data_IF_429049779245
#
_entry.id   IF_429049779245
#
_cell.length_a   1.000
_cell.length_b   1.000
_cell.length_c   1.000
_cell.angle_alpha   90.00
_cell.angle_beta   90.00
_cell.angle_gamma   90.00
#
_symmetry.space_group_name_H-M   'P 1'
#
loop_
_entity.id
_entity.type
_entity.pdbx_description
1 polymer ?
#
# COMPACT_ATOMS: atom_id res chain seq x y z
N UNK A 1 -9.12 7.76 -6.01
CA UNK A 1 -7.56 7.15 -6.06
C UNK A 1 -7.07 7.81 -6.43
N UNK A 2 -6.74 8.74 -6.94
CA UNK A 2 -5.52 9.42 -7.14
C UNK A 2 -5.18 10.33 -6.18
N UNK A 3 -6.31 10.74 -5.33
CA UNK A 3 -6.12 11.43 -4.74
C UNK A 3 -5.20 10.77 -3.11
N UNK A 4 -6.07 9.75 -3.12
CA UNK A 4 -5.60 8.30 -1.70
C UNK A 4 -3.55 8.55 -2.12
N UNK A 5 -3.88 7.85 -3.62
CA UNK A 5 -2.07 7.98 -3.84
C UNK A 5 -1.26 9.34 -3.71
N UNK A 6 -2.06 10.39 -4.17
CA UNK A 6 -1.12 11.15 -3.77
C UNK A 6 -1.37 12.04 -2.34
N UNK A 7 -1.60 11.48 -1.46
CA UNK A 7 -1.91 11.55 -0.17
C UNK A 7 -0.62 11.00 0.49
N UNK A 8 -0.70 9.78 -0.20
CA UNK A 8 0.59 8.90 0.50
C UNK A 8 1.35 9.24 -0.35
N UNK A 9 1.58 9.33 -0.92
CA UNK A 9 3.47 10.33 -2.10
C UNK A 9 3.43 11.47 -0.82
N UNK A 10 2.85 12.45 -0.73
CA UNK A 10 3.30 13.42 0.08
C UNK A 10 3.31 13.14 1.48
N UNK A 11 3.05 12.54 2.34
CA UNK A 11 2.88 12.08 3.74
C UNK A 11 4.42 11.12 3.53
N UNK A 12 4.85 10.52 2.25
CA UNK A 12 6.01 9.87 2.27
C UNK A 12 6.05 8.62 3.14
N UNK A 13 5.66 8.34 4.18
CA UNK A 13 5.60 7.18 5.02
C UNK A 13 4.16 6.85 5.60
N UNK A 14 4.03 6.16 5.36
CA UNK A 14 2.38 5.36 5.94
C UNK A 14 2.32 3.89 6.64
N UNK A 15 1.44 3.66 7.61
CA UNK A 15 1.73 2.72 8.89
C UNK A 15 0.37 1.71 7.85
N UNK A 16 1.08 0.22 7.59
CA UNK A 16 0.30 -0.66 7.75
C UNK A 16 0.17 -1.90 8.45
N UNK A 17 -1.35 -1.92 8.84
CA UNK A 17 -1.61 -2.69 9.75
C UNK A 17 -2.00 -4.38 8.93
N UNK A 18 -1.60 -5.30 9.73
CA UNK A 18 -2.16 -6.80 9.12
C UNK A 18 -2.30 -7.47 10.50
N UNK A 19 -2.66 -8.78 9.94
CA UNK A 19 -3.41 -8.90 11.04
C UNK A 19 -2.52 -11.11 11.08
N UNK A 20 -1.51 -11.24 11.93
CA UNK A 20 -0.96 -12.46 12.46
C UNK A 20 -1.52 -13.32 13.43
N UNK A 21 -2.91 -14.63 12.38
CA UNK A 21 -3.41 -15.44 13.65
C UNK A 21 -4.82 -13.97 14.06
N UNK A 22 -4.16 -13.78 15.37
CA UNK A 22 -5.73 -12.63 16.11
C UNK A 22 -4.29 -11.87 16.90
N UNK A 23 -3.14 -11.48 16.09
CA UNK A 23 -2.34 -10.36 16.42
C UNK A 23 -2.15 -8.97 16.06
N UNK A 24 -2.28 -8.47 15.87
CA UNK A 24 -2.40 -6.75 15.29
C UNK A 24 -0.80 -7.02 14.54
N UNK A 25 -0.56 -6.05 13.62
CA UNK A 25 0.89 -6.29 13.47
C UNK A 25 1.20 -4.77 12.37
N UNK A 26 2.08 -4.00 12.58
CA UNK A 26 1.83 -2.46 11.83
C UNK A 26 3.15 -1.96 11.71
N UNK A 27 3.68 -1.96 10.37
CA UNK A 27 5.15 -1.29 10.17
C UNK A 27 4.93 -0.06 9.28
N UNK A 28 6.10 0.37 8.99
CA UNK A 28 6.14 1.58 7.99
C UNK A 28 6.14 1.30 6.64
N UNK A 29 5.69 1.66 5.15
CA UNK A 29 5.91 1.84 4.32
C UNK A 29 5.80 2.82 3.56
N UNK A 30 6.32 3.15 2.42
CA UNK A 30 6.84 4.44 1.11
C UNK A 30 6.48 4.30 0.08
N UNK A 31 5.69 2.88 -0.63
CA UNK A 31 5.07 3.29 -2.15
C UNK A 31 3.98 3.22 -2.07
N UNK A 32 3.19 3.62 -3.01
CA UNK A 32 2.01 3.93 -3.75
C UNK A 32 2.27 4.49 -5.05
N UNK A 33 1.55 3.35 -5.99
CA UNK A 33 1.78 3.52 -7.36
C UNK A 33 0.87 3.46 -8.02
N UNK A 34 -0.81 4.22 -8.90
CA UNK A 34 -1.40 3.32 -9.99
C UNK A 34 -1.04 2.72 -11.27
N UNK A 35 -1.33 1.46 -11.29
CA UNK A 35 -0.93 0.82 -12.68
C UNK A 35 -2.51 -0.29 -12.54
N UNK A 36 -2.56 0.00 -13.92
CA UNK A 36 -4.32 -0.65 -14.99
C UNK A 36 -5.08 -0.57 -13.47
N UNK A 37 -5.11 0.82 -13.11
CA UNK A 37 -6.45 1.39 -12.38
C UNK A 37 -6.36 1.08 -11.09
N UNK A 38 -5.26 0.49 -10.96
CA UNK A 38 -5.33 -0.14 -9.42
C UNK A 38 -4.26 0.78 -8.29
N UNK A 39 -4.74 0.80 -7.28
CA UNK A 39 -3.63 1.56 -6.21
C UNK A 39 -2.48 -0.06 -5.58
N UNK A 40 -1.49 0.07 -5.81
CA UNK A 40 -0.11 -0.90 -5.66
C UNK A 40 0.24 -0.72 -4.82
N UNK A 41 0.83 -1.33 -4.01
CA UNK A 41 1.69 -1.15 -2.89
C UNK A 41 2.95 -2.71 -2.97
N UNK A 42 4.25 -1.92 -2.59
CA UNK A 42 5.75 -3.18 -2.90
C UNK A 42 6.30 -3.54 -1.40
N UNK A 43 6.10 -5.14 -1.39
CA UNK A 43 7.01 -5.17 -0.40
C UNK A 43 7.87 -6.39 -0.54
N UNK A 44 8.40 -7.20 0.18
CA UNK A 44 9.59 -7.91 -0.20
C UNK A 44 9.00 -9.82 0.13
N UNK A 45 9.02 -10.60 -0.79
CA UNK A 45 8.67 -11.98 -0.67
C UNK A 45 9.25 -12.90 0.88
N UNK A 46 10.34 -12.19 0.92
CA UNK A 46 11.02 -12.76 2.58
C UNK A 46 10.67 -11.81 3.65
N UNK A 47 9.87 -11.06 3.74
CA UNK A 47 8.90 -10.27 4.69
C UNK A 47 7.73 -10.99 5.54
N UNK A 48 7.92 -10.68 6.77
CA UNK A 48 6.36 -12.01 7.35
C UNK A 48 5.34 -10.68 7.55
N UNK A 49 5.36 -9.27 6.35
CA UNK A 49 4.07 -9.30 6.26
C UNK A 49 3.59 -9.54 4.83
N UNK A 50 4.88 -10.36 4.02
CA UNK A 50 4.18 -11.13 3.10
C UNK A 50 3.38 -12.54 2.98
N UNK A 51 4.08 -13.25 3.87
CA UNK A 51 3.03 -14.39 4.69
C UNK A 51 2.18 -13.91 5.41
N UNK A 52 1.75 -12.93 6.30
CA UNK A 52 0.71 -12.00 6.93
C UNK A 52 -0.25 -11.93 5.43
N UNK A 53 -0.28 -11.08 4.52
CA UNK A 53 -0.99 -11.14 3.40
C UNK A 53 -1.79 -12.00 3.01
N UNK A 54 -0.25 -13.28 2.80
CA UNK A 54 -1.07 -14.45 1.73
C UNK A 54 -1.85 -14.99 2.56
N UNK A 55 -1.85 -15.40 3.94
CA UNK A 55 -3.10 -15.91 5.13
C UNK A 55 -4.09 -15.37 5.26
N UNK A 56 -4.15 -13.57 5.23
CA UNK A 56 -5.34 -13.24 5.57
C UNK A 56 -4.90 -11.58 4.85
N UNK A 57 -5.66 -11.66 3.65
CA UNK A 57 -5.37 -9.88 2.36
C UNK A 57 -5.84 -8.93 3.24
N UNK A 58 -6.76 -9.03 4.65
CA UNK A 58 -6.91 -7.67 5.08
C UNK A 58 -6.11 -6.86 5.26
N UNK A 59 -6.28 -5.72 5.21
CA UNK A 59 -5.08 -4.31 6.08
C UNK A 59 -5.68 -3.47 6.15
N UNK A 60 -5.10 -2.65 6.79
CA UNK A 60 -5.26 -1.01 6.71
C UNK A 60 -4.39 -0.35 6.82
N UNK A 61 -4.22 0.71 6.00
CA UNK A 61 -3.38 1.83 5.97
C UNK A 61 -3.85 2.88 6.79
N UNK A 62 -2.88 3.73 7.38
CA UNK A 62 -2.64 5.12 8.30
C UNK A 62 -1.78 6.13 7.77
N UNK A 63 -2.25 7.43 7.53
CA UNK A 63 -1.35 8.55 7.21
C UNK A 63 -1.81 9.80 7.65
N UNK A 64 -0.53 10.57 7.72
CA UNK A 64 -0.94 11.65 8.85
C UNK A 64 -0.27 12.80 7.98
N UNK A 65 -0.62 14.13 7.06
CA UNK A 65 0.04 15.34 6.73
C UNK A 65 -1.10 16.14 7.14
N UNK A 66 -0.01 16.97 7.86
CA UNK A 66 -0.83 18.83 7.62
C UNK A 66 -2.59 18.60 8.39
N UNK A 67 -2.48 18.02 10.02
CA UNK A 67 -3.35 17.92 10.60
C UNK A 67 -4.74 16.97 9.86
N UNK A 68 -4.44 16.62 9.03
CA UNK A 68 -5.45 15.78 8.10
C UNK A 68 -5.06 14.27 8.28
N UNK A 69 -5.35 12.95 8.41
CA UNK A 69 -5.38 11.86 8.12
C UNK A 69 -6.09 10.77 7.90
N UNK A 70 -5.80 9.98 6.69
CA UNK A 70 -6.08 9.12 6.05
C UNK A 70 -6.22 7.80 6.33
N UNK A 71 -7.53 6.72 6.21
CA UNK A 71 -7.36 5.58 6.48
C UNK A 71 -7.85 4.71 5.21
N UNK A 72 -7.20 3.57 4.99
CA UNK A 72 -7.91 3.19 3.34
C UNK A 72 -7.34 1.53 4.09
N UNK A 73 -8.88 1.01 4.38
CA UNK A 73 -9.17 -0.02 4.32
C UNK A 73 -9.67 -1.61 3.18
N UNK A 74 -9.55 -2.65 3.11
CA UNK A 74 -9.12 -3.01 1.81
C UNK A 74 -8.56 -4.62 2.39
N UNK A 75 -8.40 -5.51 0.75
CA UNK A 75 -7.80 -6.36 0.68
C UNK A 75 -6.71 -6.07 -0.16
N UNK A 76 -5.26 -6.88 0.08
CA UNK A 76 -4.30 -7.12 -1.15
C UNK A 76 -4.07 -8.23 -1.45
N UNK A 77 -4.14 -8.28 -2.90
CA UNK A 77 -3.96 -9.29 -3.69
C UNK A 77 -2.43 -9.25 -4.49
N UNK A 78 -1.86 -10.02 -4.56
CA UNK A 78 -0.72 -10.43 -5.40
C UNK A 78 -0.90 -10.17 -6.56
N UNK A 79 -0.13 -8.88 -7.51
CA UNK A 79 0.15 -8.92 -8.76
C UNK A 79 1.33 -9.79 -8.99
N UNK A 80 1.69 -11.06 -9.70
CA UNK A 80 3.01 -11.65 -9.58
C UNK A 80 2.84 -11.68 -11.38
N UNK A 81 2.83 -10.40 -12.30
CA UNK A 81 3.08 -10.02 -13.40
C UNK A 81 4.93 -9.33 -13.03
N UNK A 82 5.73 -9.82 -14.18
CA UNK A 82 6.88 -8.93 -14.43
C UNK A 82 5.98 -7.28 -14.48
N UNK A 83 5.44 -6.84 -15.71
CA UNK A 83 4.88 -5.78 -15.54
C UNK A 83 4.78 -4.71 -14.89
N UNK A 84 3.84 -5.42 -13.65
CA UNK A 84 3.39 -4.50 -12.37
C UNK A 84 4.85 -4.63 -11.52
N UNK A 85 5.91 -5.32 -11.53
CA UNK A 85 7.20 -5.08 -10.83
C UNK A 85 7.70 -4.07 -11.48
N UNK A 86 7.93 -3.99 -12.66
CA UNK A 86 8.82 -3.02 -13.32
C UNK A 86 7.61 -1.43 -13.46
N UNK A 87 6.57 -1.49 -13.50
CA UNK A 87 5.66 -0.05 -13.15
C UNK A 87 6.26 0.50 -11.82
N UNK A 88 6.60 -0.64 -10.78
CA UNK A 88 6.76 0.55 -9.38
C UNK A 88 7.95 0.91 -9.49
N UNK A 89 9.17 -0.03 -9.51
CA UNK A 89 10.10 0.42 -9.83
C UNK A 89 10.49 2.16 -10.61
N UNK A 90 9.95 1.77 -11.90
CA UNK A 90 9.96 2.95 -12.74
C UNK A 90 9.25 4.22 -11.79
N UNK A 91 8.59 3.96 -11.27
CA UNK A 91 7.67 5.13 -10.21
C UNK A 91 8.50 5.48 -9.31
N UNK A 92 9.54 4.66 -8.96
CA UNK A 92 10.37 4.96 -7.64
C UNK A 92 11.70 3.99 -7.77
N UNK A 93 12.25 4.89 -8.72
CA UNK A 93 13.48 4.83 -9.46
C UNK A 93 14.95 4.07 -8.72
N UNK A 94 14.63 4.86 -7.64
CA UNK A 94 15.82 4.45 -6.46
C UNK A 94 15.76 2.92 -5.70
N UNK A 95 14.69 2.51 -5.95
CA UNK A 95 14.65 1.06 -5.63
C UNK A 95 15.04 -0.24 -6.45
N UNK A 96 15.82 0.32 -8.01
CA UNK A 96 16.15 -0.45 -8.52
C UNK A 96 17.50 -0.94 -8.55
N UNK A 97 18.22 0.33 -6.88
CA UNK A 97 19.71 -0.16 -6.38
C UNK A 97 19.31 -1.36 -5.23
N UNK A 98 18.60 -1.80 -5.07
CA UNK A 98 18.06 -2.88 -4.50
C UNK A 98 17.21 -4.00 -4.71
N UNK A 99 16.66 -3.77 -5.65
CA UNK A 99 15.30 -4.48 -6.73
C UNK A 99 15.56 -4.51 -7.89
N UNK A 100 14.81 -5.91 -8.69
CA UNK A 100 14.83 -5.83 -9.90
C UNK A 100 13.44 -6.70 -10.46
N UNK A 101 12.57 -6.59 -11.27
CA UNK A 101 11.45 -6.97 -11.46
C UNK A 101 11.90 -8.98 -12.01
N UNK A 102 13.07 -8.81 -11.83
CA UNK A 102 13.36 -10.40 -12.21
C UNK A 102 14.49 -10.73 -11.02
N UNK A 103 13.98 -10.38 -9.69
CA UNK A 103 14.88 -10.83 -8.65
C UNK A 103 14.44 -12.13 -7.79
N UNK A 104 12.82 -12.66 -8.33
CA UNK A 104 12.36 -13.34 -7.27
C UNK A 104 11.89 -12.89 -5.87
N UNK A 105 12.08 -11.49 -5.20
CA UNK A 105 11.99 -11.37 -4.04
C UNK A 105 10.51 -9.93 -3.97
N UNK A 106 10.59 -9.11 -5.35
CA UNK A 106 10.02 -7.99 -5.10
C UNK A 106 8.54 -8.45 -5.58
N UNK A 107 7.78 -7.96 -4.40
CA UNK A 107 6.53 -8.19 -4.76
C UNK A 107 5.76 -7.25 -4.48
N UNK A 108 4.41 -7.04 -5.47
CA UNK A 108 3.27 -6.27 -5.85
C UNK A 108 1.95 -6.64 -5.18
N UNK A 109 1.52 -5.90 -4.39
CA UNK A 109 -0.08 -5.99 -4.06
C UNK A 109 -0.34 -5.12 -4.39
N UNK A 110 -1.88 -5.59 -5.04
CA UNK A 110 -3.22 -4.09 -5.05
C UNK A 110 -4.07 -3.96 -4.26
N UNK A 111 -4.96 -3.05 -3.89
CA UNK A 111 -6.18 -3.14 -3.12
C UNK A 111 -6.88 -2.96 -4.22
N UNK A 112 -7.97 -4.19 -3.48
CA UNK A 112 -9.68 -4.44 -3.93
C UNK A 112 -10.60 -4.53 -2.53
N UNK A 113 -11.61 -3.64 -2.92
CA UNK A 113 -12.85 -4.09 -1.74
C UNK A 113 -12.34 -2.46 -1.16
N UNK A 114 -11.92 -1.92 -1.47
CA UNK A 114 -11.21 -0.64 -0.94
C UNK A 114 -12.05 1.09 -0.19
N UNK A 115 -11.83 1.01 0.93
CA UNK A 115 -12.54 2.32 1.95
C UNK A 115 -11.51 3.09 1.92
N UNK A 116 -11.08 4.06 1.27
CA UNK A 116 -10.63 5.58 1.94
C UNK A 116 -11.35 6.42 2.60
N UNK A 117 -10.97 7.09 3.97
CA UNK A 117 -11.23 8.01 4.69
C UNK A 117 -10.74 9.05 4.76
N UNK A 118 -10.59 10.11 4.56
CA UNK A 118 -10.04 11.22 5.06
C UNK A 118 -10.57 12.16 6.12
N UNK A 119 -9.90 12.30 7.35
CA UNK A 119 -10.46 13.05 8.54
C UNK A 119 -9.24 13.78 8.92
N UNK A 120 -10.22 15.01 9.39
CA UNK A 120 -9.34 15.99 10.39
C UNK A 120 -10.48 16.81 10.83
N UNK A 121 -9.81 17.74 12.51
CA UNK A 121 -10.82 18.14 13.17
C UNK A 121 -11.81 19.34 12.50
N UNK A 122 -11.38 19.88 11.56
CA UNK A 122 -12.01 21.00 10.61
C UNK A 122 -13.18 20.29 9.85
N UNK A 123 -12.82 19.31 9.57
CA UNK A 123 -13.85 19.09 8.27
C UNK A 123 -15.09 17.28 8.81
N UNK A 124 -15.64 16.97 8.17
CA UNK A 124 -16.45 15.85 8.33
C UNK A 124 -15.69 14.87 7.39
N UNK A 125 -15.46 13.49 7.30
CA UNK A 125 -15.10 12.69 6.94
C UNK A 125 -15.67 12.44 5.78
N UNK A 126 -14.40 11.92 4.64
CA UNK A 126 -14.70 12.67 3.54
C UNK A 126 -14.31 10.77 3.39
N UNK A 127 -15.47 10.05 2.24
CA UNK A 127 -14.98 8.95 1.77
C UNK A 127 -14.85 8.11 0.17
N UNK A 128 -14.06 7.53 0.07
CA UNK A 128 -13.79 7.16 -1.62
C UNK A 128 -13.70 5.59 -1.60
N UNK A 129 -14.67 4.47 -2.23
CA UNK A 129 -14.58 3.52 -2.06
C UNK A 129 -13.81 3.10 -3.66
N UNK A 130 -13.32 1.86 -4.03
CA UNK A 130 -12.66 1.41 -4.97
C UNK A 130 -11.76 0.42 -5.16
#
# INVERSE_FOLDING_TARGET
>A
MERVVNFLKEAETYYLATVEGNQPRVRTFGTAHIFEGKLDIQTRKVKDISKQIHANPKVEICAFKNGEWLRVAGELVEDDRREARQSMLDAYPSLKNMYSAYDGNTEVFYFKNTTATFSAFTHKPEVVKF
#
